data_IF_245574900137
#
_entry.id   IF_245574900137
#
_cell.length_a   1.000
_cell.length_b   1.000
_cell.length_c   1.000
_cell.angle_alpha   90.00
_cell.angle_beta   90.00
_cell.angle_gamma   90.00
#
_symmetry.space_group_name_H-M   'P 1'
#
loop_
_entity.id
_entity.type
_entity.pdbx_description
1 polymer ?
#
# COMPACT_ATOMS: atom_id res chain seq x y z
N UNK A 1 12.89 19.98 4.09
CA UNK A 1 13.48 19.44 2.75
C UNK A 1 13.87 20.23 1.48
N UNK A 2 13.34 21.23 1.70
CA UNK A 2 13.88 22.57 1.03
C UNK A 2 15.21 23.33 1.11
N UNK A 3 14.83 23.59 2.56
CA UNK A 3 16.10 24.24 3.30
C UNK A 3 17.48 23.77 3.37
N UNK A 4 16.89 21.95 3.82
CA UNK A 4 18.24 20.99 3.55
C UNK A 4 19.09 20.85 2.37
N UNK A 5 18.32 21.01 1.07
CA UNK A 5 19.25 21.01 -0.36
C UNK A 5 18.72 22.17 -0.52
N UNK A 6 18.73 23.16 -0.30
CA UNK A 6 19.25 24.23 -0.85
C UNK A 6 18.06 24.32 -2.27
N UNK A 7 16.53 24.20 -1.75
CA UNK A 7 15.72 23.98 -2.67
C UNK A 7 14.90 25.52 -2.61
N UNK A 8 13.85 25.94 -3.48
CA UNK A 8 12.98 27.32 -3.23
C UNK A 8 11.42 26.72 -3.48
N UNK A 9 11.77 25.38 -4.06
CA UNK A 9 10.53 24.58 -4.24
C UNK A 9 10.64 22.86 -4.72
N UNK A 10 9.04 22.30 -4.40
CA UNK A 10 8.74 21.38 -4.66
C UNK A 10 7.74 20.64 -5.47
N UNK A 11 7.86 20.05 -6.68
CA UNK A 11 6.67 19.65 -6.98
C UNK A 11 6.40 17.98 -7.60
N UNK A 12 5.42 18.22 -7.44
CA UNK A 12 4.57 15.95 -6.83
C UNK A 12 2.96 16.52 -8.26
N UNK A 13 3.70 14.87 -8.99
CA UNK A 13 2.36 14.46 -10.05
C UNK A 13 2.13 13.41 -10.23
N UNK A 14 2.98 12.50 -8.89
CA UNK A 14 2.30 11.18 -8.96
C UNK A 14 1.57 11.18 -7.87
N UNK A 15 0.46 10.46 -8.06
CA UNK A 15 -0.96 10.43 -7.32
C UNK A 15 -0.70 10.45 -5.87
N UNK A 16 -0.22 9.76 -5.51
CA UNK A 16 0.03 9.41 -4.12
C UNK A 16 0.85 10.73 -3.45
N UNK A 17 1.83 11.29 -4.03
CA UNK A 17 1.98 12.38 -3.74
C UNK A 17 1.27 13.54 -3.66
N UNK A 18 0.43 13.83 -4.73
CA UNK A 18 -0.55 14.28 -4.99
C UNK A 18 -1.61 14.69 -4.15
N UNK A 19 -1.93 13.05 -3.68
CA UNK A 19 -3.21 12.78 -2.62
C UNK A 19 -2.48 13.30 -1.09
N UNK A 20 -1.29 12.95 -0.88
CA UNK A 20 -0.43 13.54 0.39
C UNK A 20 -0.48 15.31 0.61
N UNK A 21 -0.69 15.59 0.20
CA UNK A 21 -0.06 16.95 0.20
C UNK A 21 -1.48 17.56 -0.16
N UNK A 22 -2.46 17.50 -0.75
CA UNK A 22 -4.02 18.26 -0.90
C UNK A 22 -4.63 17.10 -0.56
N UNK A 23 -4.81 15.97 0.19
CA UNK A 23 -6.12 15.05 0.30
C UNK A 23 -7.38 14.95 -1.09
N UNK A 24 -6.92 15.14 -2.16
CA UNK A 24 -7.50 15.03 -3.28
C UNK A 24 -6.95 14.13 -4.13
N UNK A 25 -7.94 13.88 -5.77
CA UNK A 25 -7.26 12.89 -6.41
C UNK A 25 -6.87 13.45 -7.64
N UNK A 26 -5.93 13.28 -8.43
CA UNK A 26 -5.58 13.52 -9.67
C UNK A 26 -5.36 12.77 -11.23
N UNK A 27 -6.48 12.00 -10.95
CA UNK A 27 -6.35 10.21 -11.43
C UNK A 27 -7.56 10.75 -12.10
N UNK A 28 -7.65 10.46 -13.95
CA UNK A 28 -8.54 10.09 -14.74
C UNK A 28 -8.43 8.79 -15.64
N UNK A 29 -6.83 8.36 -15.49
CA UNK A 29 -6.96 6.85 -16.13
C UNK A 29 -5.70 6.79 -15.30
N UNK A 30 -5.88 5.41 -14.66
CA UNK A 30 -5.26 4.25 -14.05
C UNK A 30 -4.09 3.61 -14.56
N UNK A 31 -3.85 4.14 -15.82
CA UNK A 31 -2.18 3.39 -16.70
C UNK A 31 -1.04 4.54 -17.19
N UNK A 32 -0.78 5.31 -15.94
CA UNK A 32 -0.01 6.56 -15.83
C UNK A 32 0.66 6.57 -14.86
N UNK A 33 2.21 6.94 -14.41
CA UNK A 33 2.60 6.93 -13.53
C UNK A 33 2.13 8.72 -12.57
N UNK A 34 2.23 9.65 -13.63
CA UNK A 34 1.80 11.17 -13.61
C UNK A 34 0.55 11.59 -13.44
N UNK A 35 -0.54 12.28 -12.82
CA UNK A 35 -1.48 12.65 -12.95
C UNK A 35 -1.90 13.62 -14.07
N UNK A 36 -3.64 14.07 -13.80
CA UNK A 36 -3.55 15.05 -14.70
C UNK A 36 -2.77 16.43 -14.22
N UNK A 37 -2.85 16.58 -12.73
CA UNK A 37 -2.21 18.09 -11.97
C UNK A 37 -1.11 17.54 -11.24
N UNK A 38 -0.20 18.38 -11.19
CA UNK A 38 0.89 18.53 -9.94
C UNK A 38 0.67 19.62 -9.29
N UNK A 39 1.01 19.51 -7.85
CA UNK A 39 0.74 20.10 -6.74
C UNK A 39 2.53 20.78 -6.42
N UNK A 40 2.64 21.85 -6.15
CA UNK A 40 3.67 22.49 -5.71
C UNK A 40 3.67 23.14 -4.64
N UNK A 41 5.12 22.84 -3.68
CA UNK A 41 5.54 23.24 -2.46
C UNK A 41 6.53 24.21 -2.37
N UNK A 42 6.20 25.47 -2.10
CA UNK A 42 7.48 26.56 -1.90
C UNK A 42 7.91 27.51 -0.46
N UNK A 43 7.94 26.07 0.20
CA UNK A 43 8.23 26.96 1.84
C UNK A 43 7.10 27.48 2.31
N UNK A 44 5.77 28.08 1.73
CA UNK A 44 5.14 28.90 2.32
C UNK A 44 3.32 28.61 1.62
N UNK A 45 3.30 28.46 0.71
CA UNK A 45 2.15 28.07 0.23
C UNK A 45 2.11 26.56 -1.20
N UNK A 46 1.16 26.57 -0.77
CA UNK A 46 0.44 25.33 -1.64
C UNK A 46 -0.04 25.54 -3.17
N UNK A 47 0.38 25.39 -4.32
CA UNK A 47 -0.28 25.69 -5.38
C UNK A 47 -0.27 24.63 -6.67
N UNK A 48 -1.71 24.13 -7.42
CA UNK A 48 -1.96 22.79 -7.97
C UNK A 48 -1.82 23.66 -9.47
N UNK A 49 -1.74 22.94 -9.91
CA UNK A 49 -1.52 23.39 -11.86
C UNK A 49 -1.99 22.03 -12.83
N UNK A 50 -2.86 22.18 -13.12
CA UNK A 50 -3.93 21.64 -14.17
C UNK A 50 -4.43 22.31 -15.43
N UNK A 51 -4.35 21.02 -16.17
CA UNK A 51 -5.21 22.11 -17.57
C UNK A 51 -6.52 22.60 -17.44
N UNK A 52 -7.35 23.04 -18.26
CA UNK A 52 -8.38 23.52 -18.60
C UNK A 52 -9.52 22.54 -18.37
N UNK A 53 -9.32 21.79 -18.81
CA UNK A 53 -10.42 20.56 -18.45
C UNK A 53 -10.59 20.19 -17.48
N UNK A 54 -9.92 20.08 -16.96
CA UNK A 54 -9.88 19.31 -15.31
C UNK A 54 -10.23 20.48 -14.26
N UNK A 55 -9.66 21.65 -14.51
CA UNK A 55 -9.38 23.02 -13.39
C UNK A 55 -10.84 22.86 -12.60
N UNK A 56 -11.86 23.03 -13.12
CA UNK A 56 -13.04 23.18 -12.37
C UNK A 56 -13.61 22.27 -11.40
N UNK A 57 -13.76 20.78 -11.94
CA UNK A 57 -13.61 19.43 -11.06
C UNK A 57 -12.64 19.47 -9.87
N UNK A 58 -11.98 19.65 -10.11
CA UNK A 58 -10.26 19.76 -8.98
C UNK A 58 -10.78 20.65 -7.91
N UNK A 59 -10.67 21.68 -8.61
CA UNK A 59 -11.51 22.94 -7.10
C UNK A 59 -12.64 22.42 -6.71
N UNK A 60 -13.85 21.87 -7.57
CA UNK A 60 -15.00 21.83 -6.67
C UNK A 60 -14.97 20.27 -6.23
N UNK A 61 -14.33 19.22 -6.45
CA UNK A 61 -14.71 17.85 -6.01
C UNK A 61 -13.19 17.62 -5.04
N UNK A 62 -12.42 17.90 -5.39
CA UNK A 62 -10.88 17.02 -4.56
C UNK A 62 -10.17 18.06 -4.04
N UNK A 63 -10.29 19.48 -4.42
CA UNK A 63 -9.35 20.34 -3.63
C UNK A 63 -10.10 21.25 -2.46
N UNK A 64 -9.36 21.63 -1.63
CA UNK A 64 -9.72 22.39 -0.26
C UNK A 64 -9.62 23.84 -0.69
N UNK A 65 -10.99 24.60 -0.75
CA UNK A 65 -11.21 26.25 -1.10
C UNK A 65 -9.72 27.23 -0.53
N UNK A 66 -8.97 26.80 -0.19
CA UNK A 66 -7.70 27.43 0.39
C UNK A 66 -6.80 27.24 -0.62
N UNK A 67 -6.62 25.90 -1.20
CA UNK A 67 -5.51 25.62 -2.82
C UNK A 67 -5.72 26.74 -3.44
N UNK A 68 -4.53 27.49 -4.23
CA UNK A 68 -4.55 27.93 -5.69
C UNK A 68 -4.20 27.05 -6.13
N UNK A 69 -5.52 27.50 -7.66
CA UNK A 69 -5.36 26.08 -8.85
C UNK A 69 -4.83 27.31 -10.25
N UNK A 70 -4.00 26.52 -10.67
CA UNK A 70 -3.62 27.64 -11.71
C UNK A 70 -3.82 26.68 -13.05
N UNK A 71 -4.31 27.44 -14.07
CA UNK A 71 -4.44 26.65 -15.23
C UNK A 71 -4.05 27.15 -16.69
N UNK A 72 -3.65 26.04 -17.52
CA UNK A 72 -3.27 26.28 -18.62
C UNK A 72 -3.99 25.82 -19.61
N UNK A 73 -3.79 26.05 -20.94
CA UNK A 73 -4.52 25.50 -22.35
C UNK A 73 -3.82 24.46 -22.72
N UNK A 74 -4.59 23.24 -22.62
CA UNK A 74 -3.98 21.34 -22.80
C UNK A 74 -3.40 21.67 -24.30
N UNK A 75 -3.99 22.14 -24.63
CA UNK A 75 -3.31 22.71 -26.46
C UNK A 75 -2.24 22.97 -26.89
N UNK A 76 -1.95 23.70 -25.73
CA UNK A 76 -0.61 24.91 -26.05
C UNK A 76 0.55 24.25 -25.11
N UNK A 77 0.10 23.80 -23.88
CA UNK A 77 1.61 23.53 -22.95
C UNK A 77 1.24 22.15 -22.49
N UNK A 78 2.19 21.25 -21.77
CA UNK A 78 1.96 20.15 -21.14
C UNK A 78 1.93 20.39 -19.81
N UNK A 79 1.83 19.43 -18.73
CA UNK A 79 1.63 19.67 -17.20
C UNK A 79 3.16 20.60 -16.78
N UNK A 80 4.37 19.85 -17.83
CA UNK A 80 5.92 19.73 -17.12
C UNK A 80 5.96 21.56 -17.23
N UNK A 81 5.76 21.91 -18.74
CA UNK A 81 5.85 23.02 -19.14
C UNK A 81 4.90 24.06 -18.12
N UNK A 82 3.84 23.90 -17.82
CA UNK A 82 2.88 25.00 -17.05
C UNK A 82 3.62 25.17 -15.51
N UNK A 83 4.10 23.81 -15.02
CA UNK A 83 4.68 23.51 -13.53
C UNK A 83 6.08 24.75 -13.49
N UNK A 84 6.76 24.31 -14.23
CA UNK A 84 8.47 24.77 -14.56
C UNK A 84 7.71 26.92 -14.50
N UNK A 85 6.97 27.39 -15.29
CA UNK A 85 6.51 28.28 -15.53
C UNK A 85 6.39 28.80 -14.71
N UNK A 86 5.55 28.42 -13.36
CA UNK A 86 5.43 29.40 -12.31
C UNK A 86 6.33 28.62 -11.33
N UNK A 87 7.32 27.86 -11.25
CA UNK A 87 8.15 27.53 -9.98
C UNK A 87 9.09 28.45 -9.99
N UNK A 88 9.52 28.89 -8.53
CA UNK A 88 10.57 29.19 -8.11
C UNK A 88 11.64 28.62 -8.31
N UNK A 89 12.93 28.45 -8.74
CA UNK A 89 14.21 27.98 -8.78
C UNK A 89 15.13 28.37 -7.77
N UNK A 90 16.26 27.06 -7.38
CA UNK A 90 16.20 26.01 -8.06
C UNK A 90 15.03 24.85 -7.26
N UNK A 91 14.79 24.22 -7.75
CA UNK A 91 13.20 22.95 -7.57
C UNK A 91 13.54 21.48 -8.03
N UNK A 92 12.72 20.40 -7.16
CA UNK A 92 12.93 19.38 -6.93
C UNK A 92 11.40 18.73 -7.83
N UNK A 93 10.82 17.67 -8.29
CA UNK A 93 10.20 17.10 -8.82
C UNK A 93 10.10 16.01 -8.83
N UNK A 94 8.63 15.52 -8.45
CA UNK A 94 8.65 13.42 -8.40
C UNK A 94 8.35 12.91 -9.92
N UNK A 95 8.52 13.73 -11.10
CA UNK A 95 8.36 13.30 -12.30
C UNK A 95 9.56 14.49 -12.83
N UNK A 96 9.58 13.65 -14.43
CA UNK A 96 10.57 14.17 -15.30
C UNK A 96 9.95 15.86 -15.66
N UNK A 97 10.86 16.05 -15.24
CA UNK A 97 10.81 17.99 -15.52
C UNK A 97 12.00 18.59 -15.84
N UNK A 98 12.08 19.23 -16.81
CA UNK A 98 13.64 19.72 -17.16
C UNK A 98 14.06 20.58 -16.65
N UNK A 99 15.49 20.73 -15.95
CA UNK A 99 15.60 21.93 -15.01
C UNK A 99 15.55 21.60 -13.59
N UNK A 100 14.92 20.54 -13.26
CA UNK A 100 14.39 20.00 -12.24
C UNK A 100 15.30 19.12 -11.76
N UNK A 101 15.64 18.89 -10.12
CA UNK A 101 16.15 17.55 -9.43
C UNK A 101 15.20 16.30 -9.35
N UNK A 102 15.44 15.40 -9.49
CA UNK A 102 14.50 14.15 -8.86
C UNK A 102 14.20 14.34 -7.46
N UNK A 103 12.52 13.93 -7.35
CA UNK A 103 12.48 13.46 -5.73
C UNK A 103 11.91 12.20 -5.44
N UNK A 104 12.89 11.96 -4.73
CA UNK A 104 11.65 11.03 -4.24
C UNK A 104 11.30 11.13 -2.51
N UNK A 105 10.02 11.09 -2.95
CA UNK A 105 9.06 11.61 -2.05
C UNK A 105 8.69 10.49 -0.38
N UNK A 106 9.14 9.46 -1.22
CA UNK A 106 9.06 8.34 0.25
C UNK A 106 9.11 8.40 1.51
N UNK A 107 10.12 8.96 1.84
CA UNK A 107 10.18 9.68 3.18
C UNK A 107 10.01 10.89 3.55
N UNK A 108 9.76 11.59 2.95
CA UNK A 108 8.53 12.90 3.08
C UNK A 108 6.95 12.22 3.55
N UNK A 109 6.68 11.41 2.99
CA UNK A 109 5.44 10.57 3.62
C UNK A 109 5.17 10.54 4.89
N UNK A 110 6.40 10.01 5.73
CA UNK A 110 6.76 9.32 6.93
C UNK A 110 7.47 9.87 7.87
N UNK A 111 6.80 9.71 8.99
CA UNK A 111 5.93 8.94 9.41
C UNK A 111 4.15 9.63 9.32
N UNK A 112 3.29 8.65 9.35
CA UNK A 112 2.31 9.05 9.57
C UNK A 112 1.66 10.15 10.68
N UNK A 113 0.58 10.86 10.54
CA UNK A 113 -0.22 11.46 11.19
C UNK A 113 -1.43 10.71 11.46
N UNK A 114 -1.84 11.93 12.76
CA UNK A 114 -3.19 11.33 13.63
C UNK A 114 -4.34 11.44 12.40
N UNK A 115 -4.64 12.13 11.73
CA UNK A 115 -5.64 12.08 10.75
C UNK A 115 -5.43 11.12 9.91
N UNK A 116 -4.02 11.10 8.92
CA UNK A 116 -3.66 10.02 7.97
C UNK A 116 -3.53 8.46 9.29
N UNK A 117 -3.62 8.43 10.14
CA UNK A 117 -3.79 7.30 10.99
C UNK A 117 -4.94 7.07 11.27
N UNK A 118 -6.01 7.98 11.36
CA UNK A 118 -7.64 7.88 11.64
C UNK A 118 -8.16 7.50 10.46
N UNK A 119 -7.66 8.07 9.09
CA UNK A 119 -7.96 7.60 7.73
C UNK A 119 -7.73 5.99 7.25
N UNK A 120 -6.44 5.65 7.31
CA UNK A 120 -5.85 4.18 7.45
C UNK A 120 -6.58 3.14 8.24
N UNK A 121 -6.99 3.39 9.54
CA UNK A 121 -7.78 3.00 10.08
C UNK A 121 -9.53 2.70 9.37
N UNK A 122 -10.24 3.40 9.28
CA UNK A 122 -11.59 3.48 8.35
C UNK A 122 -11.38 2.79 6.97
N UNK A 123 -10.17 2.97 6.51
CA UNK A 123 -9.99 2.17 4.83
C UNK A 123 -9.87 0.83 5.24
N UNK A 124 -8.89 0.32 6.18
CA UNK A 124 -8.64 -0.92 6.35
C UNK A 124 -9.76 -1.57 6.95
N UNK A 125 -10.42 -0.58 8.43
CA UNK A 125 -11.72 -1.91 8.06
C UNK A 125 -13.02 -2.20 7.16
N UNK A 126 -13.18 -0.96 6.70
CA UNK A 126 -14.37 -0.98 5.37
C UNK A 126 -13.30 -2.06 4.68
N UNK A 127 -12.47 -2.29 3.85
CA UNK A 127 -11.73 -3.09 3.03
C UNK A 127 -11.84 -4.99 3.96
N UNK A 128 -11.48 -4.48 5.21
CA UNK A 128 -11.57 -5.98 5.65
C UNK A 128 -13.32 -6.59 5.96
N UNK A 129 -14.39 -5.44 6.10
CA UNK A 129 -15.27 -5.46 5.92
C UNK A 129 -16.01 -6.46 4.53
N UNK A 130 -15.36 -5.77 3.66
CA UNK A 130 -15.70 -5.94 2.41
C UNK A 130 -15.35 -7.47 1.69
N UNK A 131 -14.35 -7.68 2.11
CA UNK A 131 -13.47 -9.03 1.96
C UNK A 131 -14.13 -10.05 2.90
N UNK A 132 -13.99 -9.98 3.61
CA UNK A 132 -14.62 -11.23 4.57
C UNK A 132 -16.42 -11.12 3.96
N UNK A 133 -17.04 -10.37 4.26
CA UNK A 133 -18.30 -10.70 3.51
C UNK A 133 -18.36 -10.80 1.88
N UNK A 134 -17.59 -10.68 1.02
CA UNK A 134 -17.65 -11.51 -0.19
C UNK A 134 -16.97 -13.22 -0.12
N UNK A 135 -16.22 -13.02 1.20
CA UNK A 135 -15.82 -14.85 1.01
C UNK A 135 -16.60 -15.23 1.84
N UNK A 136 -17.08 -14.97 2.63
CA UNK A 136 -17.95 -16.19 3.33
C UNK A 136 -18.84 -16.45 2.66
N UNK A 137 -19.72 -15.60 1.29
CA UNK A 137 -20.51 -16.18 0.74
C UNK A 137 -19.62 -17.15 -0.89
N UNK A 138 -18.91 -16.94 -0.73
CA UNK A 138 -17.78 -18.36 -1.63
C UNK A 138 -17.99 -19.94 -1.48
N UNK A 139 -18.12 -20.32 -2.12
CA UNK A 139 -18.21 -21.80 -2.56
C UNK A 139 -16.89 -22.45 -3.31
N UNK A 140 -16.87 -23.90 -3.29
CA UNK A 140 -15.82 -24.61 -3.91
C UNK A 140 -16.01 -24.39 -5.73
N UNK A 141 -17.34 -24.07 -5.92
CA UNK A 141 -17.01 -24.20 -7.54
C UNK A 141 -17.53 -22.96 -8.19
N UNK A 142 -17.39 -21.80 -7.58
CA UNK A 142 -17.11 -20.47 -8.02
C UNK A 142 -16.31 -20.10 -8.60
N UNK A 143 -15.90 -19.25 -9.84
CA UNK A 143 -14.11 -19.37 -10.05
C UNK A 143 -14.11 -17.94 -9.43
N UNK A 144 -12.46 -18.07 -9.74
CA UNK A 144 -11.57 -16.94 -9.23
C UNK A 144 -12.00 -15.41 -9.69
N UNK A 145 -12.79 -15.26 -11.47
CA UNK A 145 -13.10 -13.96 -11.89
C UNK A 145 -14.75 -13.61 -11.15
N UNK A 146 -14.98 -14.39 -10.79
CA UNK A 146 -16.25 -13.97 -10.07
C UNK A 146 -16.59 -13.76 -8.76
N UNK A 147 -15.29 -14.10 -7.80
CA UNK A 147 -15.18 -13.88 -6.72
C UNK A 147 -14.76 -12.29 -7.02
N UNK A 148 -13.48 -12.12 -7.53
CA UNK A 148 -12.56 -10.97 -8.09
C UNK A 148 -13.45 -9.60 -8.44
N UNK A 149 -14.68 -10.26 -9.39
CA UNK A 149 -15.72 -9.13 -9.47
C UNK A 149 -16.45 -8.57 -8.17
N UNK A 150 -17.07 -9.48 -7.77
CA UNK A 150 -17.41 -9.04 -6.72
C UNK A 150 -16.94 -8.34 -5.41
N UNK A 151 -15.47 -8.70 -4.94
CA UNK A 151 -14.67 -8.06 -4.87
C UNK A 151 -14.70 -6.60 -5.09
N UNK A 152 -14.30 -6.47 -6.02
CA UNK A 152 -14.34 -4.95 -6.72
C UNK A 152 -15.48 -3.95 -6.58
N UNK A 153 -17.05 -4.85 -6.98
CA UNK A 153 -18.19 -4.04 -6.99
C UNK A 153 -18.44 -3.46 -5.98
N UNK A 154 -17.96 -4.62 -4.34
CA UNK A 154 -18.16 -3.64 -3.10
C UNK A 154 -17.40 -2.86 -2.78
N UNK A 155 -16.03 -3.37 -3.11
CA UNK A 155 -15.04 -2.17 -2.71
C UNK A 155 -15.20 -0.56 -3.33
N UNK A 156 -15.51 -1.14 -4.78
CA UNK A 156 -15.99 -0.01 -5.49
C UNK A 156 -16.94 1.17 -5.17
N UNK A 157 -18.03 0.42 -4.79
CA UNK A 157 -19.18 0.85 -3.95
C UNK A 157 -19.02 1.75 -3.14
N UNK A 158 -17.90 2.03 -1.96
CA UNK A 158 -17.37 2.26 -0.92
C UNK A 158 -16.61 3.59 -1.54
N UNK A 159 -16.11 3.65 -2.89
CA UNK A 159 -15.03 4.82 -3.44
C UNK A 159 -13.77 4.39 -2.90
N UNK A 160 -13.48 2.62 -2.92
CA UNK A 160 -12.09 2.37 -2.69
C UNK A 160 -11.58 2.07 -3.93
N UNK A 161 -10.78 2.06 -4.13
CA UNK A 161 -9.79 1.56 -5.51
C UNK A 161 -9.26 0.20 -5.33
N UNK A 162 -9.27 -0.31 -6.59
CA UNK A 162 -8.71 -1.91 -6.25
C UNK A 162 -7.57 -2.54 -7.45
N UNK A 163 -6.28 -1.84 -7.42
CA UNK A 163 -5.34 -1.84 -8.23
C UNK A 163 -5.02 -3.19 -8.08
N UNK A 164 -4.98 -3.99 -6.46
CA UNK A 164 -4.50 -5.27 -6.50
C UNK A 164 -5.39 -6.12 -6.26
N UNK A 165 -6.21 -7.09 -6.91
CA UNK A 165 -7.20 -8.40 -6.59
C UNK A 165 -6.43 -9.39 -7.04
N UNK A 166 -5.92 -10.56 -6.20
CA UNK A 166 -5.76 -11.66 -6.24
C UNK A 166 -6.57 -12.72 -5.81
N UNK A 167 -7.24 -13.17 -6.54
CA UNK A 167 -7.93 -14.56 -6.39
C UNK A 167 -7.08 -15.95 -6.89
N UNK A 168 -6.65 -17.05 -5.82
CA UNK A 168 -6.43 -18.20 -6.40
C UNK A 168 -6.74 -19.43 -5.85
N UNK A 169 -7.61 -20.39 -6.51
CA UNK A 169 -7.86 -21.45 -5.82
C UNK A 169 -6.55 -22.71 -5.46
N UNK A 170 -7.09 -23.56 -5.08
CA UNK A 170 -6.33 -24.56 -4.64
C UNK A 170 -4.81 -24.75 -5.30
N UNK A 171 -5.01 -25.18 -6.43
CA UNK A 171 -4.18 -25.90 -7.85
C UNK A 171 -3.49 -24.66 -8.12
N UNK A 172 -3.71 -23.44 -7.96
CA UNK A 172 -2.83 -22.36 -8.40
C UNK A 172 -2.00 -21.29 -7.38
N UNK A 173 -2.50 -21.86 -6.24
CA UNK A 173 -1.71 -20.76 -4.82
C UNK A 173 -0.79 -21.80 -5.00
N UNK A 174 -0.48 -23.04 -4.64
CA UNK A 174 0.96 -23.78 -4.81
C UNK A 174 1.65 -23.65 -5.83
N UNK A 175 1.29 -23.23 -6.88
CA UNK A 175 2.16 -22.63 -7.99
C UNK A 175 2.83 -21.57 -8.02
N UNK A 176 2.11 -20.60 -8.03
CA UNK A 176 1.70 -19.12 -7.82
C UNK A 176 2.07 -18.28 -7.05
N UNK A 177 3.00 -17.41 -6.72
CA UNK A 177 2.81 -16.06 -5.56
C UNK A 177 1.50 -15.05 -5.55
N UNK A 178 1.51 -14.98 -6.83
CA UNK A 178 0.85 -14.23 -7.48
C UNK A 178 -0.25 -14.67 -8.85
N UNK A 179 -1.56 -14.81 -8.31
CA UNK A 179 -2.79 -15.49 -8.49
C UNK A 179 -3.45 -14.56 -9.37
N UNK A 180 -3.27 -14.22 -10.45
CA UNK A 180 -4.25 -13.33 -11.45
C UNK A 180 -5.50 -13.98 -11.67
N UNK A 181 -6.33 -13.42 -11.15
CA UNK A 181 -8.37 -14.44 -11.60
C UNK A 181 -8.05 -14.97 -12.79
N UNK A 182 -9.01 -15.98 -12.61
CA UNK A 182 -8.91 -16.82 -13.86
C UNK A 182 -10.38 -17.78 -14.15
N UNK A 183 -10.58 -18.33 -15.26
CA UNK A 183 -12.11 -18.94 -15.02
C UNK A 183 -12.07 -20.32 -14.26
N UNK A 184 -10.67 -20.61 -13.80
CA UNK A 184 -10.74 -22.07 -12.64
C UNK A 184 -11.68 -21.62 -11.33
N UNK A 185 -11.95 -22.54 -11.17
CA UNK A 185 -12.75 -22.86 -10.01
C UNK A 185 -11.59 -22.98 -8.32
N UNK A 186 -12.66 -22.48 -7.81
CA UNK A 186 -11.40 -22.25 -6.26
C UNK A 186 -11.30 -23.71 -5.70
N UNK A 187 -12.20 -24.46 -5.81
CA UNK A 187 -11.70 -25.94 -5.27
C UNK A 187 -11.76 -25.75 -4.10
N UNK A 188 -10.93 -26.90 -3.12
CA UNK A 188 -10.66 -27.28 -1.83
C UNK A 188 -10.32 -25.91 -1.12
N UNK A 189 -9.82 -25.35 -1.41
CA UNK A 189 -9.46 -23.97 -0.58
C UNK A 189 -9.13 -23.06 -1.78
N UNK A 190 -8.73 -21.71 -1.26
CA UNK A 190 -8.47 -20.54 -1.87
C UNK A 190 -7.72 -19.54 -1.23
N UNK A 191 -7.16 -18.60 -2.00
CA UNK A 191 -6.07 -17.17 -1.28
C UNK A 191 -7.21 -16.17 -1.83
N UNK A 192 -7.59 -15.64 -1.39
CA UNK A 192 -7.77 -13.81 -1.78
C UNK A 192 -7.03 -12.91 -1.28
N UNK A 193 -6.14 -11.94 -1.84
CA UNK A 193 -5.37 -10.87 -1.40
C UNK A 193 -5.81 -9.75 -2.36
N UNK A 194 -6.15 -8.55 -1.43
CA UNK A 194 -6.51 -7.18 -2.11
C UNK A 194 -5.33 -6.66 -1.86
N UNK A 195 -5.23 -5.54 -2.64
CA UNK A 195 -4.05 -3.90 -1.91
C UNK A 195 -5.07 -3.14 -2.68
N UNK A 196 -5.74 -2.08 -1.96
CA UNK A 196 -6.65 -1.31 -2.42
C UNK A 196 -6.66 0.12 -1.84
N UNK A 197 -7.09 1.18 -2.53
CA UNK A 197 -6.77 2.74 -1.89
C UNK A 197 -7.60 3.39 -1.68
N UNK A 198 -7.85 4.44 -1.10
CA UNK A 198 -9.34 5.73 -0.80
C UNK A 198 -7.92 6.88 -0.29
N UNK A 199 -8.65 8.09 -0.91
CA UNK A 199 -7.43 9.07 -0.98
C UNK A 199 -6.01 9.29 -0.98
N UNK A 200 -5.55 8.46 -1.83
CA UNK A 200 -4.32 8.16 -1.88
C UNK A 200 -3.53 7.28 -0.62
N UNK A 201 -4.11 6.95 0.32
CA UNK A 201 -3.57 5.87 1.12
C UNK A 201 -4.09 4.66 0.64
N UNK A 202 -3.18 3.39 1.71
CA UNK A 202 -3.55 2.29 0.89
C UNK A 202 -3.36 1.34 2.04
N UNK A 203 -4.09 0.47 1.91
CA UNK A 203 -3.84 -1.06 2.72
C UNK A 203 -4.58 -2.64 1.72
N UNK A 204 -3.11 -3.26 2.37
CA UNK A 204 -3.60 -5.04 1.62
C UNK A 204 -3.85 -6.11 2.73
N UNK A 205 -5.00 -6.71 2.76
CA UNK A 205 -5.49 -7.44 3.21
C UNK A 205 -5.24 -9.40 2.76
N UNK A 206 -5.12 -10.51 2.84
CA UNK A 206 -5.31 -11.76 2.63
C UNK A 206 -6.13 -12.43 3.76
N UNK A 207 -7.16 -13.33 3.00
CA UNK A 207 -7.61 -13.85 3.63
C UNK A 207 -7.81 -15.73 2.78
N UNK A 208 -7.47 -16.32 3.64
CA UNK A 208 -7.64 -17.66 3.09
C UNK A 208 -9.21 -18.29 3.57
N UNK A 209 -9.96 -19.24 2.08
CA UNK A 209 -11.12 -19.91 2.44
C UNK A 209 -10.86 -21.06 2.21
N UNK A 210 -11.39 -22.33 3.36
CA UNK A 210 -11.48 -23.51 2.91
C UNK A 210 -12.35 -24.26 2.67
N UNK A 211 -13.21 -25.43 1.54
CA UNK A 211 -14.07 -25.98 1.73
C UNK A 211 -13.82 -27.27 2.11
N UNK A 212 -12.37 -27.87 2.08
CA UNK A 212 -12.32 -29.32 2.25
C UNK A 212 -10.59 -28.64 2.75
N UNK A 213 -10.48 -28.96 4.09
CA UNK A 213 -8.98 -28.17 4.66
C UNK A 213 -7.57 -29.14 4.65
N UNK A 214 -6.82 -29.38 3.55
CA UNK A 214 -6.03 -30.36 3.53
C UNK A 214 -5.03 -30.09 4.75
N UNK A 215 -4.68 -31.06 5.40
CA UNK A 215 -3.43 -31.07 6.52
C UNK A 215 -2.54 -30.40 6.59
N UNK A 216 -1.59 -30.40 5.36
CA UNK A 216 -0.53 -29.62 5.11
C UNK A 216 -0.46 -27.59 5.30
N UNK A 217 -1.93 -27.40 4.97
CA UNK A 217 -2.26 -25.67 4.72
C UNK A 217 -1.79 -25.52 6.22
N UNK A 218 -2.46 -26.37 7.36
CA UNK A 218 -2.35 -25.22 8.67
C UNK A 218 -1.16 -25.50 9.37
N UNK A 219 -0.26 -26.23 8.59
CA UNK A 219 1.25 -26.09 9.40
C UNK A 219 2.16 -25.12 8.77
N UNK A 220 1.43 -24.68 7.06
CA UNK A 220 2.29 -24.03 6.39
C UNK A 220 2.01 -22.19 7.29
N UNK A 221 0.36 -22.26 7.27
CA UNK A 221 0.00 -21.06 7.57
C UNK A 221 0.47 -20.47 8.78
N UNK A 222 0.57 -21.54 9.80
CA UNK A 222 1.14 -21.22 11.25
C UNK A 222 2.29 -20.61 10.81
N UNK A 223 2.96 -21.45 9.91
CA UNK A 223 4.68 -20.88 9.51
C UNK A 223 4.38 -19.49 8.87
N UNK A 224 3.69 -19.60 8.21
CA UNK A 224 3.37 -17.75 7.28
C UNK A 224 3.32 -16.58 8.73
N UNK A 225 2.47 -16.96 9.49
CA UNK A 225 1.55 -15.85 10.71
C UNK A 225 2.97 -16.14 11.92
N UNK A 226 3.84 -16.64 12.13
CA UNK A 226 4.97 -16.54 12.78
C UNK A 226 6.09 -15.74 12.34
N UNK A 227 6.52 -15.63 10.79
CA UNK A 227 6.83 -15.00 10.49
C UNK A 227 6.50 -13.53 10.10
N UNK A 228 5.24 -13.29 10.04
CA UNK A 228 4.52 -11.74 9.73
C UNK A 228 4.90 -11.06 11.32
N UNK A 229 4.26 -12.18 12.22
CA UNK A 229 4.33 -11.78 13.38
C UNK A 229 5.69 -11.40 14.53
N UNK A 230 6.73 -11.64 13.60
CA UNK A 230 7.83 -11.57 13.94
C UNK A 230 8.69 -10.73 13.16
N UNK A 231 8.53 -9.86 11.96
CA UNK A 231 8.39 -8.78 11.32
C UNK A 231 7.62 -7.81 11.87
N UNK A 232 6.71 -7.67 12.44
CA UNK A 232 6.17 -7.02 13.20
C UNK A 232 6.59 -6.62 14.67
N UNK A 233 7.07 -7.38 15.58
CA UNK A 233 7.87 -7.12 16.35
C UNK A 233 9.09 -6.54 16.64
N UNK A 234 9.69 -7.69 15.11
CA UNK A 234 11.53 -6.63 14.91
C UNK A 234 11.10 -5.07 14.42
N UNK A 235 9.91 -4.83 13.46
CA UNK A 235 9.85 -3.53 13.17
C UNK A 235 9.53 -2.21 14.20
N UNK A 236 8.76 -2.73 15.24
CA UNK A 236 8.59 -1.75 16.46
C UNK A 236 10.17 -2.24 17.23
N UNK A 237 10.94 -2.94 17.28
CA UNK A 237 12.09 -2.86 18.17
C UNK A 237 13.21 -2.03 17.44
N UNK A 238 13.41 -2.33 15.92
CA UNK A 238 13.79 -1.44 15.27
C UNK A 238 13.99 -0.08 15.04
N UNK A 239 12.59 0.15 15.14
CA UNK A 239 11.89 1.37 15.26
C UNK A 239 12.32 2.41 16.16
N UNK A 240 12.07 1.99 17.04
CA UNK A 240 12.26 2.46 18.51
C UNK A 240 13.74 3.10 18.28
N UNK A 241 15.09 2.13 18.12
CA UNK A 241 16.03 2.13 17.86
C UNK A 241 16.33 3.04 17.02
N UNK A 242 15.45 3.45 16.02
CA UNK A 242 15.97 4.20 14.71
C UNK A 242 16.99 3.08 13.37
N UNK A 243 16.56 2.25 14.01
CA UNK A 243 17.50 1.20 12.79
C UNK A 243 16.49 1.63 11.21
N UNK A 244 17.05 0.60 10.22
CA UNK A 244 16.49 0.22 8.99
C UNK A 244 15.85 -0.57 8.47
N UNK A 245 15.35 -1.32 7.45
CA UNK A 245 14.74 -2.06 6.74
C UNK A 245 15.30 -3.63 6.70
N UNK A 246 16.60 -2.91 6.46
CA UNK A 246 17.51 -4.69 6.13
C UNK A 246 17.56 -5.11 7.66
N UNK A 247 17.70 -4.86 9.16
CA UNK A 247 17.65 -5.25 10.48
C UNK A 247 16.02 -6.11 10.29
N UNK A 248 15.10 -5.61 10.02
CA UNK A 248 13.80 -5.86 10.45
C UNK A 248 13.94 -7.19 9.09
N UNK A 249 14.20 -7.24 7.90
CA UNK A 249 14.79 -7.97 6.70
C UNK A 249 15.79 -9.46 7.45
N UNK A 250 16.69 -9.31 8.26
CA UNK A 250 17.36 -10.26 8.85
C UNK A 250 16.66 -10.23 9.75
N UNK A 251 15.99 -10.69 10.27
CA UNK A 251 14.79 -11.05 11.66
C UNK A 251 13.67 -12.07 11.23
N UNK A 252 13.10 -11.42 9.86
CA UNK A 252 12.42 -12.07 9.07
C UNK A 252 13.36 -13.53 8.25
N UNK A 253 14.04 -13.61 7.61
CA UNK A 253 15.25 -14.81 7.59
C UNK A 253 15.58 -15.92 8.46
N UNK A 254 15.86 -15.25 9.88
CA UNK A 254 15.98 -16.02 10.96
C UNK A 254 14.63 -16.88 11.74
N UNK A 255 13.18 -16.02 11.59
CA UNK A 255 12.22 -16.12 11.14
C UNK A 255 11.60 -17.65 10.63
N UNK A 256 11.76 -17.30 9.30
CA UNK A 256 11.96 -18.62 8.20
C UNK A 256 13.04 -19.47 8.56
N UNK A 257 14.19 -19.54 8.96
CA UNK A 257 15.00 -20.81 9.60
C UNK A 257 14.24 -21.58 10.89
N UNK A 258 13.63 -20.70 11.60
CA UNK A 258 13.49 -21.16 13.14
C UNK A 258 12.07 -22.06 12.55
N UNK A 259 11.34 -21.47 11.77
CA UNK A 259 9.72 -22.33 11.07
C UNK A 259 10.22 -24.05 10.19
N UNK A 260 11.19 -23.59 10.19
CA UNK A 260 12.10 -24.61 8.85
C UNK A 260 11.53 -24.67 7.31
N UNK A 261 11.71 -23.41 6.84
CA UNK A 261 11.25 -22.81 5.81
C UNK A 261 12.43 -22.00 5.51
N UNK A 262 13.46 -22.06 5.39
CA UNK A 262 14.51 -21.03 5.63
C UNK A 262 15.16 -20.06 4.11
N UNK A 263 14.25 -20.97 2.67
CA UNK A 263 14.49 -20.74 1.74
C UNK A 263 13.61 -19.63 1.07
N UNK A 264 12.23 -20.37 1.85
CA UNK A 264 10.98 -19.65 1.05
C UNK A 264 10.96 -18.36 1.00
N UNK A 265 11.73 -17.08 1.38
CA UNK A 265 11.94 -15.79 1.40
C UNK A 265 12.34 -15.45 0.27
N UNK A 266 12.99 -16.26 -0.40
CA UNK A 266 13.35 -16.10 -1.68
C UNK A 266 12.20 -16.11 -2.84
N UNK A 267 11.33 -16.50 -2.67
CA UNK A 267 10.44 -16.83 -3.56
C UNK A 267 9.40 -15.96 -3.78
N UNK A 268 9.28 -14.98 -2.48
CA UNK A 268 8.18 -13.93 -2.88
C UNK A 268 8.79 -12.10 -2.28
N UNK A 269 8.57 -11.30 -2.81
CA UNK A 269 8.89 -10.63 -1.21
C UNK A 269 8.18 -10.14 -0.15
N UNK A 270 8.90 -10.13 1.02
CA UNK A 270 8.26 -9.96 2.33
C UNK A 270 7.87 -8.74 2.78
N UNK A 271 7.35 -7.25 1.98
CA UNK A 271 6.22 -6.63 2.16
C UNK A 271 6.97 -5.47 2.52
N UNK A 272 6.52 -4.67 3.10
CA UNK A 272 7.15 -3.17 3.82
C UNK A 272 6.44 -1.89 4.39
N UNK A 273 7.19 -1.49 4.69
CA UNK A 273 6.01 0.10 5.10
C UNK A 273 5.24 0.70 3.58
N UNK A 274 4.04 0.95 4.74
CA UNK A 274 2.41 0.96 3.88
C UNK A 274 2.05 2.68 3.95
N UNK A 275 1.29 3.32 3.60
CA UNK A 275 1.02 4.12 3.50
C UNK A 275 0.35 5.28 2.52
N UNK A 276 0.59 6.48 1.40
CA UNK A 276 0.45 6.85 0.46
C UNK A 276 0.97 6.17 -0.86
N UNK A 277 1.71 4.91 -0.60
CA UNK A 277 2.01 3.92 -1.59
C UNK A 277 1.44 2.64 -0.93
N UNK A 278 1.36 1.42 -1.80
CA UNK A 278 1.23 -0.22 -1.58
C UNK A 278 2.35 -0.25 -0.60
N UNK A 279 3.34 0.00 -0.91
CA UNK A 279 4.80 0.32 -0.43
C UNK A 279 5.64 0.86 -0.62
N UNK A 280 5.87 2.11 0.86
CA UNK A 280 6.76 3.32 0.55
C UNK A 280 8.23 2.59 0.43
N UNK A 281 8.68 1.40 1.11
CA UNK A 281 9.77 0.46 0.72
C UNK A 281 9.73 -0.77 0.65
N UNK A 282 10.14 -1.72 0.03
CA UNK A 282 10.26 -2.90 0.24
C UNK A 282 11.80 -3.51 1.04
N UNK A 283 10.92 -4.51 2.07
CA UNK A 283 12.38 -5.18 2.37
C UNK A 283 13.17 -5.87 1.84
N UNK A 284 14.38 -5.55 1.69
CA UNK A 284 15.21 -6.31 1.40
C UNK A 284 16.10 -6.59 2.30
N UNK A 285 17.72 -7.76 1.71
CA UNK A 285 18.91 -8.01 3.02
C UNK A 285 19.42 -6.27 2.56
N UNK A 286 19.57 -5.61 1.56
CA UNK A 286 19.80 -4.17 1.42
C UNK A 286 19.11 -3.09 1.71
N UNK A 287 18.11 -2.94 2.09
CA UNK A 287 17.46 -2.23 2.51
C UNK A 287 17.52 -1.14 3.46
N UNK A 288 18.14 0.12 3.21
CA UNK A 288 18.48 1.13 4.22
C UNK A 288 17.58 2.31 4.42
N UNK A 289 16.31 2.11 3.94
CA UNK A 289 15.27 2.76 4.62
C UNK A 289 14.80 2.81 6.00
N UNK A 290 14.66 3.79 6.53
CA UNK A 290 14.35 3.81 7.82
C UNK A 290 13.51 3.60 8.58
N UNK A 291 13.29 2.75 9.49
CA UNK A 291 11.93 2.33 10.09
C UNK A 291 11.06 3.37 10.85
N UNK A 292 10.48 4.23 10.58
CA UNK A 292 9.25 5.30 11.31
C UNK A 292 8.31 4.81 11.90
N UNK A 293 8.21 5.48 12.98
CA UNK A 293 6.85 4.61 13.63
C UNK A 293 6.16 6.88 14.45
N UNK A 294 4.89 7.20 14.30
CA UNK A 294 3.96 5.55 13.82
C UNK A 294 4.22 5.63 12.12
N UNK A 295 4.00 4.06 11.79
CA UNK A 295 3.67 3.87 10.47
C UNK A 295 2.77 2.40 10.32
N UNK A 296 2.21 2.68 8.97
CA UNK A 296 1.68 1.39 8.90
C UNK A 296 2.56 0.58 7.97
N UNK A 297 2.47 -0.46 8.49
CA UNK A 297 3.45 -1.94 7.70
C UNK A 297 2.70 -3.07 7.53
N UNK A 298 2.99 -3.44 6.06
CA UNK A 298 1.98 -4.78 4.91
C UNK A 298 3.25 -5.17 5.07
N UNK A 299 3.22 -6.64 5.92
CA UNK A 299 4.20 -7.44 5.77
C UNK A 299 3.59 -8.84 5.07
N UNK A 300 3.53 -9.66 4.37
CA UNK A 300 3.19 -10.49 3.76
C UNK A 300 3.81 -11.84 3.36
N UNK A 301 4.55 -12.19 4.56
CA UNK A 301 5.54 -13.75 4.18
C UNK A 301 4.26 -14.64 3.72
N UNK A 302 5.05 -15.71 2.62
CA UNK A 302 4.47 -17.38 2.34
C UNK A 302 5.19 -18.02 2.82
N UNK A 303 4.22 -19.26 2.74
CA UNK A 303 4.89 -20.29 2.66
C UNK A 303 4.02 -21.50 1.31
N UNK A 304 4.81 -21.87 0.52
CA UNK A 304 4.49 -22.40 -0.41
C UNK A 304 2.54 -22.98 -0.70
N UNK A 305 2.10 -22.24 -0.86
CA UNK A 305 -0.15 -22.23 -1.23
C UNK A 305 -0.24 -21.54 0.22
N UNK A 306 0.43 -21.09 1.22
CA UNK A 306 -0.15 -20.17 2.02
C UNK A 306 0.56 -18.85 1.64
N UNK A 307 -0.20 -18.12 2.51
CA UNK A 307 -0.07 -16.37 2.58
C UNK A 307 -0.29 -15.97 4.45
N UNK A 308 0.73 -15.08 4.90
CA UNK A 308 -0.36 -14.45 6.07
C UNK A 308 0.10 -12.63 5.60
N UNK A 309 -1.26 -12.05 5.75
CA UNK A 309 -0.82 -10.37 5.50
C UNK A 309 -2.54 -10.14 5.82
N UNK A 310 -1.25 -8.63 6.80
CA UNK A 310 -2.60 -7.25 7.08
C UNK A 310 -2.04 -6.53 7.26
N UNK A 311 -2.59 -5.13 7.53
CA UNK A 311 -2.14 -3.66 7.35
C UNK A 311 -1.81 -3.78 8.60
N UNK A 312 -0.86 -3.32 9.43
CA UNK A 312 -0.82 -3.33 10.74
C UNK A 312 -0.51 -1.56 11.03
N UNK A 313 -0.83 -0.90 11.53
CA UNK A 313 -0.45 0.38 12.78
C UNK A 313 0.38 -0.13 13.76
N UNK A 314 2.03 0.22 13.24
CA UNK A 314 3.27 0.18 14.51
C UNK A 314 3.34 1.51 15.17
N UNK A 315 3.34 1.63 15.95
CA UNK A 315 3.90 2.83 17.26
C UNK A 315 4.93 2.14 17.97
N UNK A 316 5.65 2.90 18.46
CA UNK A 316 6.44 2.74 19.54
C UNK A 316 6.13 1.87 21.23
N UNK A 317 4.65 2.11 20.63
CA UNK A 317 4.26 1.26 21.79
C UNK A 317 2.62 0.16 21.71
N UNK A 318 2.61 0.22 20.97
CA UNK A 318 1.56 -0.65 20.08
C UNK A 318 1.62 -1.11 18.79
N UNK A 319 1.18 -2.58 18.51
CA UNK A 319 0.99 -3.37 17.27
C UNK A 319 -0.58 -3.41 17.08
N UNK A 320 -0.89 -2.35 16.33
CA UNK A 320 -2.30 -2.74 15.99
C UNK A 320 -3.39 -2.91 14.36
N UNK A 321 -4.01 -4.18 14.68
CA UNK A 321 -3.90 -4.76 13.14
C UNK A 321 -5.32 -4.19 12.65
N UNK A 322 -4.91 -3.36 11.41
CA UNK A 322 -6.04 -1.93 11.09
C UNK A 322 -6.72 -3.16 10.37
N UNK A 323 -6.73 -3.91 9.24
CA UNK A 323 -7.35 -4.73 8.35
C UNK A 323 -8.38 -6.08 8.82
N UNK A 324 -9.21 -5.67 10.00
CA UNK A 324 -9.55 -6.58 10.68
C UNK A 324 -11.14 -6.47 11.21
N UNK A 325 -12.38 -6.96 11.13
CA UNK A 325 -13.42 -6.67 11.80
C UNK A 325 -13.46 -7.14 12.86
N UNK A 326 -12.57 -7.83 13.83
CA UNK A 326 -12.60 -8.78 14.72
C UNK A 326 -13.82 -9.73 14.82
N UNK A 327 -14.79 -10.05 13.29
CA UNK A 327 -15.50 -11.54 13.43
C UNK A 327 -14.88 -12.34 12.46
N UNK A 328 -13.75 -12.10 12.15
CA UNK A 328 -12.98 -13.23 10.61
C UNK A 328 -11.83 -14.02 11.56
N UNK A 329 -12.25 -15.22 11.79
CA UNK A 329 -11.32 -16.17 12.68
C UNK A 329 -9.58 -16.32 12.56
N UNK A 330 -9.27 -15.67 13.64
CA UNK A 330 -7.39 -15.49 14.36
C UNK A 330 -7.24 -16.30 14.78
N UNK A 331 -6.05 -16.72 15.10
CA UNK A 331 -5.11 -17.39 16.33
C UNK A 331 -3.80 -16.28 16.57
N UNK A 332 -3.68 -16.93 17.99
CA UNK A 332 -2.56 -16.38 18.52
C UNK A 332 -1.20 -16.87 18.20
N UNK A 333 -0.17 -16.15 17.76
CA UNK A 333 0.89 -17.09 17.24
C UNK A 333 2.43 -16.04 17.91
N UNK A 334 3.29 -16.93 18.39
CA UNK A 334 4.82 -16.05 18.95
C UNK A 334 5.24 -16.32 18.18
N UNK A 335 6.30 -14.70 18.13
CA UNK A 335 7.27 -14.06 17.33
C UNK A 335 8.38 -14.70 17.63
N UNK A 336 9.45 -15.06 16.63
CA UNK A 336 10.53 -15.83 16.88
C UNK A 336 11.01 -14.58 17.58
N UNK A 337 12.42 -15.04 18.59
CA UNK A 337 13.06 -13.97 18.64
C UNK A 337 13.05 -12.65 20.14
N UNK A 338 11.35 -12.77 20.32
CA UNK A 338 11.15 -11.76 20.64
C UNK A 338 9.73 -12.09 21.74
#
# INVERSE_FOLDING_TARGET
YLDTNGLEAAWFAQPNCFAWLTGGNNVIASNGDVGIAAVGYNGNAITVVTNNIEAERLREEELRDNIQVVTYEWYKRDLGEAAASISPTPAAADFELEGFETLDASTLRQPLTDDQIGASRELSRDTAAAVEGVVRQTHSGVTELEVAADLRRELEAQGISTPVILVGGANRVQRYRHFIPTDASLGEYALISVTVSRDGLYTSATRTVAFDLPNWISERTQAAMRVETTALAATQAVGINGGTADEVFDAIREAYDAVGWGDEWQNHHQGGAAGFAPREWVGTPNCNEPVFLPQGYAWNPTVQGTKSEDTYLVTATKIEMLSATGEWPTTTVEAVGY
#
